data_IF_059654969705
#
_entry.id   IF_059654969705
#
_cell.length_a   1.000
_cell.length_b   1.000
_cell.length_c   1.000
_cell.angle_alpha   90.00
_cell.angle_beta   90.00
_cell.angle_gamma   90.00
#
_symmetry.space_group_name_H-M   'P 1'
#
loop_
_entity.id
_entity.type
_entity.pdbx_description
1 polymer ?
#
# COMPACT_ATOMS: atom_id res chain seq x y z
N UNK A 1 -14.76 -15.11 14.51
CA UNK A 1 -14.94 -13.99 13.83
C UNK A 1 -14.11 -12.85 14.01
N UNK A 2 -13.40 -12.45 13.18
CA UNK A 2 -12.67 -11.53 13.08
C UNK A 2 -12.73 -10.92 12.01
N UNK A 3 -13.43 -9.19 12.05
CA UNK A 3 -13.90 -8.16 11.32
C UNK A 3 -12.91 -8.09 10.21
N UNK A 4 -13.38 -8.66 8.74
CA UNK A 4 -13.12 -7.71 7.85
C UNK A 4 -13.53 -5.99 8.18
N UNK A 5 -12.14 -5.13 7.72
CA UNK A 5 -12.88 -4.05 8.02
C UNK A 5 -13.18 -3.36 6.27
N UNK A 6 -14.24 -2.85 6.30
CA UNK A 6 -14.96 -2.38 5.11
C UNK A 6 -13.96 -1.50 4.46
N UNK A 7 -14.35 -0.91 3.12
CA UNK A 7 -15.19 -0.52 2.82
C UNK A 7 -15.08 -0.19 0.75
N UNK A 8 -16.88 -0.64 0.29
CA UNK A 8 -17.17 -0.45 -0.82
C UNK A 8 -17.15 1.13 -0.71
N UNK A 9 -16.95 1.88 -2.05
CA UNK A 9 -16.31 2.96 -2.00
C UNK A 9 -15.70 3.54 -2.88
N UNK A 10 -16.56 3.88 -4.53
CA UNK A 10 -16.09 4.59 -5.18
C UNK A 10 -15.51 6.08 -5.44
N UNK A 11 -14.69 6.40 -5.65
CA UNK A 11 -13.95 7.94 -5.87
C UNK A 11 -12.39 8.04 -4.51
N UNK A 12 -11.59 7.59 -4.85
CA UNK A 12 -10.30 7.70 -5.52
C UNK A 12 -9.37 6.91 -5.67
N UNK A 13 -8.61 6.97 -6.79
CA UNK A 13 -7.89 6.41 -7.23
C UNK A 13 -6.23 5.41 -6.17
N UNK A 14 -6.44 6.34 -5.28
CA UNK A 14 -5.30 5.56 -4.60
C UNK A 14 -5.50 5.31 -2.99
N UNK A 15 -4.73 4.27 -2.56
CA UNK A 15 -5.04 3.58 -1.49
C UNK A 15 -5.06 4.82 -0.07
N UNK A 16 -5.52 4.46 0.86
CA UNK A 16 -4.61 5.17 1.73
C UNK A 16 -4.12 4.70 3.02
N UNK A 17 -3.04 5.05 3.40
CA UNK A 17 -1.80 4.72 3.96
C UNK A 17 -2.07 3.03 5.07
N UNK A 18 -3.69 3.43 5.67
CA UNK A 18 -3.83 1.99 6.54
C UNK A 18 -4.04 0.99 5.50
N UNK A 19 -4.83 1.39 4.57
CA UNK A 19 -4.86 0.39 3.41
C UNK A 19 -3.83 -0.55 3.22
N UNK A 20 -2.68 0.20 2.76
CA UNK A 20 -1.08 -0.22 1.90
C UNK A 20 -0.71 -0.96 3.51
N UNK A 21 -0.79 -0.53 4.41
CA UNK A 21 -0.37 -1.37 5.86
C UNK A 21 -0.97 -2.56 5.81
N UNK A 22 -2.42 -2.73 6.06
CA UNK A 22 -3.05 -3.79 5.98
C UNK A 22 -2.63 -4.77 4.60
N UNK A 23 -2.41 -4.35 3.50
CA UNK A 23 -2.36 -5.16 2.90
C UNK A 23 -0.71 -5.82 2.54
N UNK A 24 0.07 -5.37 2.90
CA UNK A 24 1.37 -5.09 3.73
C UNK A 24 1.52 -6.95 4.40
N UNK A 25 0.68 -6.53 5.43
CA UNK A 25 0.33 -7.59 6.69
C UNK A 25 -0.28 -8.32 6.61
N UNK A 26 -1.37 -8.34 5.55
CA UNK A 26 -2.31 -9.47 5.13
C UNK A 26 -1.52 -10.03 3.97
N UNK A 27 -0.24 -10.02 3.32
CA UNK A 27 0.09 -10.60 2.26
C UNK A 27 1.75 -11.27 3.25
N UNK A 28 1.95 -12.44 2.53
CA UNK A 28 2.42 -13.37 3.04
C UNK A 28 3.64 -13.44 2.37
N UNK A 29 3.79 -12.74 1.40
CA UNK A 29 4.87 -12.65 0.24
C UNK A 29 5.66 -11.17 0.26
N UNK A 30 6.54 -10.86 0.23
CA UNK A 30 7.48 -9.32 0.01
C UNK A 30 6.68 -8.53 -0.83
N UNK A 31 5.72 -7.58 -0.22
CA UNK A 31 5.40 -6.70 -0.75
C UNK A 31 6.25 -5.36 -1.70
N UNK A 32 6.52 -5.48 -3.01
CA UNK A 32 7.01 -4.46 -3.25
C UNK A 32 5.94 -3.05 -3.97
N UNK A 33 6.97 -2.10 -3.80
CA UNK A 33 5.76 -0.79 -4.97
C UNK A 33 4.84 -1.20 -6.21
N UNK A 34 5.77 -2.71 -6.11
CA UNK A 34 4.91 -2.69 -8.28
C UNK A 34 3.63 -3.69 -7.50
N UNK A 35 3.85 -4.41 -6.43
CA UNK A 35 2.18 -5.41 -5.71
C UNK A 35 1.81 -4.43 -5.06
N UNK A 36 1.68 -3.42 -4.57
CA UNK A 36 1.18 -2.46 -3.77
C UNK A 36 0.48 -1.92 -5.33
N UNK A 37 0.69 -1.57 -6.60
CA UNK A 37 0.33 -0.65 -7.28
C UNK A 37 -0.67 -1.72 -8.00
N UNK A 38 0.04 -3.45 -8.43
CA UNK A 38 -1.14 -3.79 -8.54
C UNK A 38 -2.42 -4.12 -7.95
N UNK A 39 -2.45 -4.36 -6.51
CA UNK A 39 -3.59 -4.33 -5.82
C UNK A 39 -4.34 -3.61 -5.53
N UNK A 40 -3.75 -2.65 -5.73
CA UNK A 40 -4.52 -1.23 -5.92
C UNK A 40 -5.15 -0.40 -7.24
N UNK A 41 -4.61 -1.34 -8.37
CA UNK A 41 -5.07 -0.68 -9.98
C UNK A 41 -4.27 0.85 -10.34
N UNK A 42 -3.10 0.54 -9.41
CA UNK A 42 -2.30 2.22 -9.66
C UNK A 42 -1.60 2.37 -11.24
N UNK A 43 -2.15 3.01 -12.16
CA UNK A 43 -1.27 3.12 -12.62
C UNK A 43 -0.62 5.14 -13.21
N UNK A 44 -0.03 4.85 -14.02
CA UNK A 44 0.53 5.99 -14.75
C UNK A 44 0.66 7.19 -13.55
N UNK A 45 0.27 8.60 -13.27
CA UNK A 45 1.01 9.51 -12.37
C UNK A 45 0.23 9.09 -10.77
N UNK A 46 -0.37 8.35 -10.87
CA UNK A 46 -0.81 7.71 -8.82
C UNK A 46 0.28 6.81 -8.52
N UNK A 47 1.17 6.23 -9.65
CA UNK A 47 2.37 5.67 -8.92
C UNK A 47 3.81 6.30 -8.20
N UNK A 48 3.96 7.85 -8.91
CA UNK A 48 4.32 8.88 -8.58
C UNK A 48 3.92 9.53 -7.06
N UNK A 49 2.48 9.56 -7.23
CA UNK A 49 1.85 9.90 -5.59
C UNK A 49 2.28 8.85 -4.51
N UNK A 50 1.80 7.44 -5.33
CA UNK A 50 2.26 6.08 -4.61
C UNK A 50 3.64 6.59 -3.99
N UNK A 51 4.90 6.17 -4.46
CA UNK A 51 5.83 6.58 -4.10
C UNK A 51 6.25 7.71 -2.92
N UNK A 52 6.06 8.75 -3.03
CA UNK A 52 6.00 9.91 -1.79
C UNK A 52 5.13 9.22 -0.83
N UNK A 53 3.86 8.92 -1.05
CA UNK A 53 3.33 7.98 0.26
C UNK A 53 4.32 6.94 0.87
N UNK A 54 4.53 5.99 0.14
CA UNK A 54 5.42 5.12 0.69
C UNK A 54 6.86 5.41 1.70
N UNK A 55 6.75 6.49 0.95
CA UNK A 55 8.26 7.15 1.79
C UNK A 55 7.72 7.78 3.50
N UNK A 56 7.04 8.64 2.97
CA UNK A 56 6.38 9.48 3.99
C UNK A 56 5.67 8.54 5.03
N UNK A 57 5.20 7.19 4.84
CA UNK A 57 4.45 6.27 6.21
C UNK A 57 6.26 5.87 6.23
N UNK A 58 7.35 5.59 5.87
CA UNK A 58 8.23 4.81 6.55
C UNK A 58 8.82 5.70 6.93
N UNK A 59 9.16 6.83 6.82
CA UNK A 59 9.59 8.05 7.76
C UNK A 59 8.88 8.13 8.76
N UNK A 60 7.23 8.66 8.82
CA UNK A 60 6.47 7.78 10.16
C UNK A 60 6.39 6.72 10.68
N UNK A 61 7.31 5.79 10.37
CA UNK A 61 7.25 4.48 11.04
C UNK A 61 6.08 3.74 10.86
N UNK A 62 5.06 4.33 9.82
CA UNK A 62 4.14 3.28 9.72
C UNK A 62 4.06 2.16 8.84
N UNK A 63 5.36 1.90 8.21
CA UNK A 63 5.57 1.18 7.46
C UNK A 63 7.08 0.49 7.59
N UNK A 64 6.97 -1.06 7.47
CA UNK A 64 8.49 -1.64 7.34
C UNK A 64 9.40 -1.51 6.65
N UNK A 65 10.64 -1.96 6.69
CA UNK A 65 11.42 -1.90 5.72
C UNK A 65 11.59 -2.49 4.60
N UNK A 66 12.57 -1.35 3.68
CA UNK A 66 12.32 -1.16 2.07
C UNK A 66 12.68 -3.35 1.98
N UNK A 67 11.83 -3.96 1.26
CA UNK A 67 12.38 -5.61 1.15
C UNK A 67 13.56 -4.67 0.01
N UNK A 68 14.89 -5.79 1.11
CA UNK A 68 15.83 -5.60 0.11
C UNK A 68 15.95 -5.83 -1.48
N UNK A 69 16.09 -5.34 -2.17
CA UNK A 69 16.80 -6.35 -4.06
C UNK A 69 17.37 -7.09 -3.63
N UNK A 70 16.88 -8.32 -3.95
CA UNK A 70 17.64 -9.50 -4.18
C UNK A 70 17.84 -9.81 -5.46
#
# INVERSE_FOLDING_TARGET
MSKRPGRRGKASKLPSKADIRKFVEESPTRVGRREIARAFNITGADRVALKKLLVDMREAGELGPRPARR
#
